data_IF_874320553722
#
_entry.id   IF_874320553722
#
_cell.length_a   1.000
_cell.length_b   1.000
_cell.length_c   1.000
_cell.angle_alpha   90.00
_cell.angle_beta   90.00
_cell.angle_gamma   90.00
#
_symmetry.space_group_name_H-M   'P 1'
#
loop_
_entity.id
_entity.type
_entity.pdbx_description
1 polymer ?
#
# COMPACT_ATOMS: atom_id res chain seq x y z
N UNK A 1 9.70 -28.17 11.62
CA UNK A 1 10.23 -27.55 11.50
C UNK A 1 9.11 -26.58 10.87
N UNK A 2 8.08 -25.72 10.92
CA UNK A 2 7.42 -24.63 9.91
C UNK A 2 8.70 -23.82 9.48
N UNK A 3 8.35 -24.28 8.28
CA UNK A 3 8.90 -22.90 7.09
C UNK A 3 8.33 -22.06 6.39
N UNK A 4 8.28 -21.07 7.67
CA UNK A 4 7.55 -19.58 7.03
C UNK A 4 8.27 -18.83 6.07
N UNK A 5 7.92 -19.12 4.76
CA UNK A 5 8.52 -17.98 4.01
C UNK A 5 7.75 -16.79 4.27
N UNK A 6 8.50 -15.53 4.57
CA UNK A 6 8.21 -14.00 4.98
C UNK A 6 8.19 -13.44 2.92
N UNK A 7 6.94 -13.37 2.69
CA UNK A 7 6.93 -12.65 1.51
C UNK A 7 6.87 -10.52 1.80
N UNK A 8 7.19 -10.45 1.19
CA UNK A 8 7.34 -8.90 0.95
C UNK A 8 6.35 -8.28 -0.30
N UNK A 9 5.14 -7.21 -0.27
CA UNK A 9 5.12 -6.63 -1.78
C UNK A 9 5.53 -5.02 -1.36
N UNK A 10 5.69 -4.60 -2.61
CA UNK A 10 5.96 -3.16 -1.97
C UNK A 10 5.10 -2.50 -3.52
N UNK A 11 4.96 -0.80 -3.41
CA UNK A 11 3.82 -0.21 -4.04
C UNK A 11 4.15 1.18 -4.33
N UNK A 12 3.48 2.17 -4.24
CA UNK A 12 3.89 3.31 -4.74
C UNK A 12 2.55 4.24 -4.30
N UNK A 13 2.24 5.15 -3.09
CA UNK A 13 1.41 6.14 -3.33
C UNK A 13 0.74 6.53 -4.46
N UNK A 14 -0.23 6.88 -5.36
CA UNK A 14 -0.72 7.49 -6.25
C UNK A 14 -1.11 9.00 -5.80
N UNK A 15 -1.78 8.63 -4.57
CA UNK A 15 -2.63 9.93 -4.34
C UNK A 15 -3.08 9.78 -2.56
N UNK A 16 -2.81 10.89 -1.99
CA UNK A 16 -3.19 11.41 -0.58
C UNK A 16 -4.78 11.78 -0.70
N UNK A 17 -5.47 10.79 -0.35
CA UNK A 17 -6.90 11.51 -0.16
C UNK A 17 -7.23 12.11 1.06
N UNK A 18 -6.67 12.01 2.38
CA UNK A 18 -6.95 12.55 3.31
C UNK A 18 -5.55 12.21 4.12
N UNK A 19 -5.59 13.41 5.12
CA UNK A 19 -4.38 12.70 6.12
C UNK A 19 -4.24 11.48 6.55
N UNK A 20 -5.45 10.73 6.83
CA UNK A 20 -5.53 9.13 7.35
C UNK A 20 -6.04 8.26 6.07
N UNK A 21 -6.29 8.61 4.94
CA UNK A 21 -6.45 7.89 3.62
C UNK A 21 -5.82 7.73 2.40
N UNK A 22 -4.96 6.86 1.94
CA UNK A 22 -4.27 6.93 0.89
C UNK A 22 -4.54 5.77 -0.48
N UNK A 23 -4.25 6.03 -1.02
CA UNK A 23 -4.48 5.22 -2.06
C UNK A 23 -3.46 4.95 -2.95
N UNK A 24 -3.09 3.32 -2.91
CA UNK A 24 -1.80 3.11 -3.04
C UNK A 24 -2.02 2.47 -4.82
N UNK A 25 -0.66 2.09 -5.83
CA UNK A 25 -0.80 1.84 -7.22
C UNK A 25 0.54 0.49 -6.90
N UNK A 26 0.61 -0.04 -8.12
CA UNK A 26 1.51 -1.14 -8.22
C UNK A 26 1.62 -2.23 -7.25
N UNK A 27 1.26 -2.09 -6.36
CA UNK A 27 1.31 -2.98 -5.01
C UNK A 27 0.79 -4.59 -5.42
N UNK A 28 -0.36 -4.69 -6.12
CA UNK A 28 -0.65 -5.83 -6.29
C UNK A 28 -1.66 -5.61 -7.72
N UNK A 29 -1.63 -7.49 -8.39
CA UNK A 29 -2.02 -7.30 -9.62
C UNK A 29 -3.49 -7.26 -9.47
N UNK A 30 -3.91 -7.24 -10.80
CA UNK A 30 -5.33 -6.98 -10.53
C UNK A 30 -6.15 -8.21 -10.10
N UNK A 31 -5.93 -9.39 -10.78
CA UNK A 31 -6.10 -10.78 -10.53
C UNK A 31 -6.00 -11.40 -8.94
N UNK A 32 -5.30 -10.51 -7.96
CA UNK A 32 -4.61 -10.73 -6.94
C UNK A 32 -6.05 -10.65 -6.03
N UNK A 33 -5.81 -11.82 -5.25
CA UNK A 33 -7.38 -11.52 -3.61
C UNK A 33 -7.07 -10.55 -3.27
N UNK A 34 -7.74 -9.13 -3.20
CA UNK A 34 -7.07 -8.03 -1.88
C UNK A 34 -7.30 -8.53 -0.47
N UNK A 35 -9.11 -9.02 -0.88
CA UNK A 35 -10.02 -9.54 0.83
C UNK A 35 -8.30 -10.39 1.63
N UNK A 36 -7.51 -10.74 1.09
CA UNK A 36 -6.91 -11.65 2.05
C UNK A 36 -5.71 -10.95 2.54
N UNK A 37 -5.34 -9.69 1.92
CA UNK A 37 -4.66 -8.68 2.60
C UNK A 37 -5.14 -7.13 3.27
N UNK A 38 -6.89 -7.16 3.04
CA UNK A 38 -7.76 -6.29 4.10
C UNK A 38 -7.35 -6.32 5.75
N UNK A 39 -7.44 -5.41 6.02
CA UNK A 39 -7.01 -6.18 7.53
C UNK A 39 -5.34 -5.46 7.87
N UNK A 40 -4.54 -5.96 6.98
CA UNK A 40 -3.11 -5.91 7.13
C UNK A 40 -2.37 -4.87 7.16
N UNK A 41 -1.10 -4.50 7.82
CA UNK A 41 -0.49 -3.77 8.51
C UNK A 41 0.82 -3.32 7.19
N UNK A 42 0.72 -1.74 6.78
CA UNK A 42 2.08 -2.01 5.53
C UNK A 42 2.41 -0.29 6.44
N UNK A 43 3.44 -0.52 5.89
CA UNK A 43 4.97 0.75 6.23
C UNK A 43 5.39 1.34 5.09
N UNK A 44 5.11 2.90 5.16
CA UNK A 44 5.36 3.97 4.06
C UNK A 44 7.06 4.01 4.28
N UNK A 45 7.84 4.28 3.56
CA UNK A 45 9.19 4.66 3.75
C UNK A 45 9.05 6.18 3.95
N UNK A 46 8.00 6.69 4.62
CA UNK A 46 8.46 8.03 5.31
C UNK A 46 8.43 8.01 6.74
N UNK A 47 7.81 6.44 7.07
CA UNK A 47 7.97 5.68 8.29
C UNK A 47 6.52 5.65 8.96
N UNK A 48 5.48 6.16 8.40
CA UNK A 48 4.16 5.93 8.88
C UNK A 48 4.03 4.44 8.65
N UNK A 49 2.91 3.87 9.67
CA UNK A 49 2.20 2.50 9.45
C UNK A 49 0.79 2.97 9.03
N UNK A 50 0.18 1.97 8.14
CA UNK A 50 -0.77 2.16 7.80
C UNK A 50 -1.88 0.87 7.61
N UNK A 51 -2.99 0.79 7.61
CA UNK A 51 -3.99 -0.97 7.17
C UNK A 51 -4.33 -0.39 6.08
N UNK A 52 -4.52 -1.76 5.31
CA UNK A 52 -5.19 -2.21 4.30
C UNK A 52 -6.75 -1.98 4.24
N UNK A 53 -7.33 -1.37 3.66
CA UNK A 53 -8.90 -1.41 4.16
C UNK A 53 -9.17 -2.05 3.01
N UNK A 54 -9.07 -2.07 1.99
CA UNK A 54 -9.79 -2.24 0.41
C UNK A 54 -8.92 -2.28 -1.33
N UNK A 55 -9.41 -2.50 -1.67
CA UNK A 55 -9.35 -2.39 -3.37
C UNK A 55 -10.24 -0.96 -3.74
N UNK A 56 -9.26 0.05 -4.27
CA UNK A 56 -9.56 1.35 -4.77
C UNK A 56 -10.26 0.76 -6.68
N UNK A 57 -11.39 1.05 -6.80
CA UNK A 57 -11.51 0.38 -8.25
C UNK A 57 -11.58 -0.69 -9.36
N UNK A 58 -11.24 -0.95 -10.52
CA UNK A 58 -10.86 -1.87 -11.26
C UNK A 58 -9.21 -1.76 -11.38
N UNK A 59 -8.50 -1.20 -11.20
CA UNK A 59 -6.94 -0.54 -11.83
C UNK A 59 -5.78 -1.50 -10.61
N UNK A 60 -6.30 -2.43 -9.70
CA UNK A 60 -5.30 -3.19 -8.60
C UNK A 60 -5.33 -1.97 -7.71
N UNK A 61 -5.90 -0.80 -7.65
CA UNK A 61 -4.75 0.22 -6.24
C UNK A 61 -5.90 -0.11 -5.42
N UNK A 62 -5.21 0.28 -4.02
CA UNK A 62 -5.63 -0.19 -3.20
C UNK A 62 -5.67 0.95 -1.92
N UNK A 63 -7.00 1.15 -1.48
CA UNK A 63 -7.28 1.91 0.47
C UNK A 63 -6.39 1.86 1.10
N UNK A 64 -5.19 2.26 1.83
CA UNK A 64 -4.48 2.34 3.01
C UNK A 64 -5.17 3.43 3.81
N UNK A 65 -5.60 3.15 5.13
CA UNK A 65 -6.18 4.40 6.26
C UNK A 65 -4.76 4.13 6.99
N UNK A 66 -4.19 5.11 7.13
CA UNK A 66 -3.44 5.79 8.21
C UNK A 66 -3.90 5.73 9.57
N UNK A 67 -3.94 5.44 10.43
CA UNK A 67 -4.62 5.39 11.76
C UNK A 67 -3.92 6.56 12.41
N UNK A 68 -2.18 6.98 12.34
CA UNK A 68 -1.63 7.53 12.88
C UNK A 68 -1.67 9.41 12.52
N UNK A 69 -2.29 9.23 11.56
CA UNK A 69 -2.36 10.06 10.24
C UNK A 69 -0.80 10.16 9.78
N UNK A 70 -0.72 10.81 8.80
CA UNK A 70 0.68 11.36 7.42
C UNK A 70 1.28 12.51 8.50
N UNK A 71 2.16 12.44 8.25
CA UNK A 71 2.93 13.88 8.46
C UNK A 71 2.87 14.46 7.54
N UNK A 72 2.71 16.30 8.13
CA UNK A 72 2.55 17.24 6.98
C UNK A 72 3.66 17.40 6.27
N UNK A 73 4.76 16.73 6.78
CA UNK A 73 5.79 17.14 5.48
C UNK A 73 5.80 15.96 4.06
N UNK A 74 4.84 14.63 4.77
CA UNK A 74 4.95 13.71 3.81
C UNK A 74 3.67 14.51 2.99
N UNK A 75 2.79 14.84 3.59
CA UNK A 75 1.55 15.42 3.28
C UNK A 75 2.17 16.55 2.02
N UNK A 76 2.82 17.41 2.81
CA UNK A 76 3.23 18.48 1.65
C UNK A 76 4.33 17.95 0.52
N UNK A 77 5.16 17.18 0.78
CA UNK A 77 5.93 16.19 -0.51
C UNK A 77 5.48 15.51 -1.22
N UNK A 78 4.53 14.89 -0.83
CA UNK A 78 3.60 14.17 -1.62
C UNK A 78 2.64 14.20 -2.07
N UNK A 79 1.59 14.73 -1.31
CA UNK A 79 0.72 15.44 -1.67
C UNK A 79 0.24 15.75 -3.06
N UNK A 80 -0.59 15.46 -3.68
CA UNK A 80 -1.02 15.82 -5.17
C UNK A 80 -1.31 17.39 -5.02
N UNK A 81 -0.63 18.46 -5.59
CA UNK A 81 -0.65 19.44 -5.63
C UNK A 81 -1.52 20.02 -6.75
N UNK A 82 -3.42 20.19 -6.77
CA UNK A 82 -4.10 19.83 -7.49
C UNK A 82 -3.72 21.35 -8.69
N UNK A 83 -2.98 20.91 -9.97
CA UNK A 83 -3.08 21.59 -10.94
C UNK A 83 -3.85 21.19 -12.16
N UNK A 84 -4.85 22.04 -12.18
CA UNK A 84 -5.77 22.01 -13.21
C UNK A 84 -5.16 21.45 -14.70
N UNK A 85 -5.85 20.40 -15.50
CA UNK A 85 -5.88 20.70 -16.57
C UNK A 85 -4.99 19.42 -17.47
N UNK A 86 -5.55 18.45 -17.70
CA UNK A 86 -5.31 17.37 -19.22
C UNK A 86 -4.12 16.65 -19.21
N UNK A 87 -4.71 15.55 -19.81
CA UNK A 87 -4.05 14.75 -20.73
C UNK A 87 -2.95 13.99 -20.01
N UNK A 88 -3.74 12.45 -19.85
CA UNK A 88 -2.58 11.05 -20.08
C UNK A 88 -1.32 10.53 -19.14
N UNK A 89 -1.58 9.43 -19.29
CA UNK A 89 -0.72 8.45 -18.24
C UNK A 89 0.59 8.53 -19.27
N UNK A 90 1.28 8.56 -18.42
CA UNK A 90 2.43 8.92 -18.48
C UNK A 90 3.45 8.46 -16.82
N UNK A 91 4.21 7.18 -16.84
CA UNK A 91 4.79 7.00 -15.36
C UNK A 91 5.76 6.69 -15.55
N UNK A 92 7.08 7.36 -16.17
CA UNK A 92 8.45 7.38 -15.75
C UNK A 92 9.17 9.26 -16.29
N UNK A 93 8.94 9.65 -14.90
CA UNK A 93 9.69 10.71 -14.40
C UNK A 93 10.82 10.64 -13.62
N UNK A 94 11.82 10.13 -13.91
CA UNK A 94 13.06 9.51 -12.97
C UNK A 94 13.41 10.05 -11.98
N UNK A 95 12.93 11.25 -11.62
CA UNK A 95 13.34 12.21 -10.68
C UNK A 95 12.27 12.94 -9.80
N UNK A 96 11.44 11.81 -9.39
CA UNK A 96 10.30 12.39 -8.38
C UNK A 96 10.84 11.36 -7.60
N UNK A 97 10.78 11.39 -6.09
CA UNK A 97 11.13 10.64 -4.94
C UNK A 97 9.52 10.23 -5.01
N UNK A 98 8.71 9.26 -5.16
CA UNK A 98 7.55 8.46 -4.97
C UNK A 98 7.50 7.87 -3.34
N UNK A 99 6.50 8.40 -2.93
CA UNK A 99 6.55 7.70 -1.51
C UNK A 99 6.02 6.39 -1.50
N UNK A 100 6.91 5.19 -1.35
CA UNK A 100 6.90 3.96 -1.33
C UNK A 100 6.06 3.35 -0.43
N UNK A 101 5.57 2.70 -0.46
CA UNK A 101 4.64 1.50 0.41
C UNK A 101 5.10 -0.02 0.55
N UNK A 102 4.96 -0.45 1.67
CA UNK A 102 5.72 -2.08 2.02
C UNK A 102 4.94 -2.76 2.61
N UNK A 103 4.26 -3.88 2.30
CA UNK A 103 3.51 -4.84 3.14
C UNK A 103 4.27 -6.41 3.52
N UNK A 104 4.62 -6.48 4.36
CA UNK A 104 5.34 -7.74 4.56
C UNK A 104 4.42 -8.63 5.55
N UNK A 105 4.41 -9.86 5.41
CA UNK A 105 3.41 -11.03 5.42
C UNK A 105 3.81 -11.80 5.07
N UNK A 106 3.41 -12.90 6.14
CA UNK A 106 3.86 -14.59 6.51
C UNK A 106 2.76 -15.74 5.68
N UNK A 107 2.89 -15.92 4.58
CA UNK A 107 1.79 -17.12 3.77
C UNK A 107 1.84 -18.31 4.69
N UNK A 108 1.18 -19.14 5.12
CA UNK A 108 1.55 -20.73 5.08
C UNK A 108 1.27 -21.72 3.98
N UNK A 109 2.15 -22.34 3.88
CA UNK A 109 2.62 -22.87 2.34
C UNK A 109 1.44 -24.21 2.15
N UNK A 110 1.21 -24.99 3.34
CA UNK A 110 0.49 -25.56 3.65
C UNK A 110 -0.87 -26.14 4.27
N UNK A 111 -1.70 -25.06 4.15
CA UNK A 111 -3.03 -25.02 4.22
C UNK A 111 -3.99 -24.81 3.02
N UNK A 112 -4.58 -25.82 2.78
CA UNK A 112 -5.72 -25.48 1.76
C UNK A 112 -6.12 -24.23 1.88
N UNK A 113 -6.36 -23.50 2.90
CA UNK A 113 -6.75 -22.03 2.72
C UNK A 113 -5.67 -20.98 3.25
N UNK A 114 -5.13 -20.82 1.72
CA UNK A 114 -3.87 -19.98 2.18
C UNK A 114 -4.15 -18.65 3.08
N UNK A 115 -4.04 -19.02 4.23
CA UNK A 115 -3.75 -17.94 5.57
C UNK A 115 -2.93 -16.72 5.48
N UNK A 116 -2.67 -15.41 5.53
CA UNK A 116 -2.05 -14.36 5.37
C UNK A 116 -2.12 -14.19 6.83
N UNK A 117 -0.98 -14.25 7.77
CA UNK A 117 -0.64 -13.68 8.61
C UNK A 117 0.86 -12.57 8.80
N UNK A 118 0.28 -11.83 9.98
CA UNK A 118 1.21 -10.66 9.99
C UNK A 118 1.64 -10.97 11.52
N UNK A 119 3.10 -11.38 11.86
CA UNK A 119 3.36 -11.16 13.50
C UNK A 119 2.96 -10.32 14.45
N UNK A 120 1.80 -10.69 15.50
CA UNK A 120 1.62 -9.76 16.42
C UNK A 120 2.79 -9.75 17.16
N UNK A 121 3.21 -8.66 17.41
CA UNK A 121 4.74 -8.53 18.37
C UNK A 121 3.78 -9.16 19.90
N UNK A 122 4.18 -9.92 20.60
CA UNK A 122 4.24 -9.83 21.70
C UNK A 122 4.52 -8.48 22.67
#
# INVERSE_FOLDING_TARGET
LFCHSVKSKSGIVDRIVNEHEVVCRNMFKKETRLDLFTGLRVNLSSGEGGIVEGCFGQSGKIRVRIPQGLKPDTVNKFGSKKTKKGKNEDEDSPNRELLKVELQFKTYIYSENKKIVQGVPD
#
